data_IF_992794235898
#
_entry.id   IF_992794235898
#
_cell.length_a   1.000
_cell.length_b   1.000
_cell.length_c   1.000
_cell.angle_alpha   90.00
_cell.angle_beta   90.00
_cell.angle_gamma   90.00
#
_symmetry.space_group_name_H-M   'P 1'
#
loop_
_entity.id
_entity.type
_entity.pdbx_description
1 polymer ?
#
# COMPACT_ATOMS: atom_id res chain seq x y z
N UNK A 1 -11.30 15.21 16.98
CA UNK A 1 -10.70 14.51 17.32
C UNK A 1 -8.88 14.79 16.89
N UNK A 2 -8.31 15.56 16.92
CA UNK A 2 -6.52 16.19 16.83
C UNK A 2 -5.70 14.41 16.72
N UNK A 3 -5.73 14.32 15.52
CA UNK A 3 -4.59 13.23 14.93
C UNK A 3 -3.24 13.50 15.23
N UNK A 4 -2.79 13.27 16.78
CA UNK A 4 -1.15 13.22 16.83
C UNK A 4 -0.35 12.39 16.40
N UNK A 5 -0.88 11.02 16.34
CA UNK A 5 0.17 10.49 16.00
C UNK A 5 -0.81 9.68 14.98
N UNK A 6 -1.00 8.88 13.69
CA UNK A 6 -1.77 8.02 12.83
C UNK A 6 -1.39 6.77 13.05
N UNK A 7 -0.53 6.09 14.29
CA UNK A 7 0.11 4.59 13.60
C UNK A 7 -0.28 3.99 15.11
N UNK A 8 -0.85 5.04 15.72
CA UNK A 8 -1.54 4.06 17.17
C UNK A 8 -3.19 4.69 17.59
N UNK A 9 -3.62 3.51 18.18
CA UNK A 9 -4.97 3.43 18.43
C UNK A 9 -4.90 4.81 19.37
N UNK A 10 -6.68 5.53 19.85
CA UNK A 10 -6.52 6.32 21.37
C UNK A 10 -6.44 5.78 21.87
N UNK A 11 -5.93 6.87 23.09
CA UNK A 11 -5.26 6.73 24.30
C UNK A 11 -6.01 5.78 25.46
N UNK A 12 -7.30 6.24 25.09
CA UNK A 12 -8.32 5.49 26.27
C UNK A 12 -8.67 3.72 25.24
N UNK A 13 -7.89 3.58 24.59
CA UNK A 13 -8.20 2.04 23.98
C UNK A 13 -6.63 1.31 23.94
N UNK A 14 -5.53 2.19 24.42
CA UNK A 14 -4.50 1.08 24.32
C UNK A 14 -4.90 -0.19 24.61
N UNK A 15 -4.40 0.20 25.89
CA UNK A 15 -4.66 -1.34 26.88
C UNK A 15 -5.92 -2.48 26.78
N UNK A 16 -6.75 -2.07 25.59
CA UNK A 16 -8.45 -2.77 25.20
C UNK A 16 -8.05 -3.49 24.16
N UNK A 17 -7.97 -5.06 24.16
CA UNK A 17 -8.70 -5.70 22.88
C UNK A 17 -9.85 -5.85 22.19
N UNK A 18 -9.89 -4.71 21.05
CA UNK A 18 -10.74 -4.25 20.82
C UNK A 18 -11.28 -5.35 19.42
N UNK A 19 -12.63 -5.75 19.94
CA UNK A 19 -13.01 -6.62 19.39
C UNK A 19 -13.73 -6.30 17.94
N UNK A 20 -14.36 -4.79 18.00
CA UNK A 20 -15.02 -4.12 16.94
C UNK A 20 -13.97 -3.25 16.71
N UNK A 21 -13.38 -3.50 15.22
CA UNK A 21 -12.61 -2.53 14.54
C UNK A 21 -11.97 -3.13 13.23
N UNK A 22 -12.73 -4.48 12.63
CA UNK A 22 -11.89 -5.03 11.51
C UNK A 22 -13.16 -5.70 10.86
N UNK A 23 -13.00 -5.59 9.21
CA UNK A 23 -13.36 -6.06 8.69
C UNK A 23 -13.06 -6.66 7.66
N UNK A 24 -12.83 -7.60 6.91
CA UNK A 24 -12.50 -8.34 6.07
C UNK A 24 -13.56 -8.67 4.88
N UNK A 25 -12.79 -8.85 3.23
CA UNK A 25 -13.35 -8.92 2.51
C UNK A 25 -12.39 -9.44 0.88
N UNK A 26 -13.52 -10.44 0.19
CA UNK A 26 -12.26 -10.77 -0.32
C UNK A 26 -13.03 -11.39 -2.34
N UNK A 27 -12.33 -11.27 -3.17
CA UNK A 27 -13.29 -11.35 -4.85
C UNK A 27 -12.44 -11.92 -5.28
N UNK A 28 -12.85 -12.80 -6.14
CA UNK A 28 -11.53 -13.75 -6.82
C UNK A 28 -12.43 -14.03 -8.14
N UNK A 29 -11.71 -13.76 -9.36
CA UNK A 29 -12.50 -13.76 -10.34
C UNK A 29 -11.79 -14.98 -11.28
N UNK A 30 -13.11 -16.07 -11.20
CA UNK A 30 -12.22 -17.36 -12.03
C UNK A 30 -11.73 -17.19 -13.55
N UNK A 31 -12.40 -16.39 -14.04
CA UNK A 31 -12.70 -16.45 -15.64
C UNK A 31 -11.11 -15.39 -15.85
N UNK A 32 -10.36 -15.20 -15.41
CA UNK A 32 -8.64 -14.73 -15.65
C UNK A 32 -9.18 -13.60 -16.10
N UNK A 33 -10.22 -12.87 -16.22
CA UNK A 33 -10.74 -11.31 -16.75
C UNK A 33 -10.03 -10.19 -15.83
N UNK A 34 -9.91 -9.11 -16.05
CA UNK A 34 -9.49 -7.96 -15.24
C UNK A 34 -10.80 -7.44 -14.52
N UNK A 35 -10.73 -6.96 -13.74
CA UNK A 35 -11.85 -6.55 -12.86
C UNK A 35 -11.44 -5.06 -12.67
N UNK A 36 -12.69 -4.52 -12.31
CA UNK A 36 -12.58 -3.03 -11.87
C UNK A 36 -12.48 -3.15 -10.08
N UNK A 37 -11.58 -2.21 -9.81
CA UNK A 37 -11.07 -2.33 -8.30
C UNK A 37 -12.42 -1.57 -7.83
N UNK A 38 -13.50 -0.79 -8.23
CA UNK A 38 -15.13 -0.85 -7.48
C UNK A 38 -15.77 -1.81 -6.94
N UNK A 39 -15.46 -2.73 -6.98
CA UNK A 39 -16.26 -3.94 -6.66
C UNK A 39 -15.43 -3.84 -5.24
N UNK A 40 -14.26 -4.15 -4.71
CA UNK A 40 -13.63 -4.38 -3.57
C UNK A 40 -13.16 -3.63 -2.51
N UNK A 41 -13.69 -2.10 -3.54
CA UNK A 41 -13.96 -0.58 -2.87
C UNK A 41 -15.25 -0.67 -2.03
N UNK A 42 -16.62 -0.81 -2.66
CA UNK A 42 -17.52 -1.36 -2.24
C UNK A 42 -18.10 -2.11 -1.17
N UNK A 43 -17.34 -3.01 -1.39
CA UNK A 43 -17.35 -4.65 0.04
C UNK A 43 -16.52 -3.48 1.03
N UNK A 44 -15.61 -3.07 0.97
CA UNK A 44 -14.65 -2.59 2.13
C UNK A 44 -15.79 -0.85 2.57
N UNK A 45 -16.37 -0.32 2.08
CA UNK A 45 -16.89 0.45 2.67
C UNK A 45 -18.34 0.12 3.22
N UNK A 46 -18.73 -1.01 3.01
CA UNK A 46 -19.99 -1.56 3.34
C UNK A 46 -19.80 -2.36 5.10
N UNK A 47 -18.24 -2.12 5.39
CA UNK A 47 -17.80 -2.37 6.40
C UNK A 47 -17.33 -1.77 7.74
N UNK A 48 -17.49 -0.29 7.11
CA UNK A 48 -17.44 0.83 7.93
C UNK A 48 -18.04 0.87 9.22
N UNK A 49 -19.32 0.40 9.54
CA UNK A 49 -19.99 0.41 11.02
C UNK A 49 -18.96 -0.92 12.19
N UNK A 50 -18.05 -1.39 11.09
CA UNK A 50 -16.91 -2.19 11.91
C UNK A 50 -15.45 -1.53 12.01
N UNK A 51 -15.79 -0.19 11.95
CA UNK A 51 -14.06 0.45 11.30
C UNK A 51 -13.64 0.93 12.72
N UNK A 52 -12.88 1.62 12.95
CA UNK A 52 -12.39 2.66 14.11
C UNK A 52 -11.46 3.88 13.18
N UNK A 53 -11.07 3.69 11.84
CA UNK A 53 -10.56 4.31 11.21
C UNK A 53 -9.07 4.78 11.39
N UNK A 54 -8.49 3.77 12.24
CA UNK A 54 -6.77 3.45 11.75
C UNK A 54 -6.61 3.20 10.21
N UNK A 55 -7.10 2.70 9.37
CA UNK A 55 -6.80 2.39 8.32
C UNK A 55 -8.22 1.38 6.95
N UNK A 56 -7.49 1.44 6.24
CA UNK A 56 -8.33 0.38 4.91
C UNK A 56 -7.29 -0.12 4.03
N UNK A 57 -7.35 -1.13 3.40
CA UNK A 57 -6.64 -1.36 2.05
C UNK A 57 -7.10 -2.93 1.89
N UNK A 58 -6.55 -3.08 0.64
CA UNK A 58 -6.84 -4.49 0.04
C UNK A 58 -5.33 -4.59 -0.95
N UNK A 59 -4.96 -6.17 -1.11
CA UNK A 59 -4.30 -7.11 -1.78
C UNK A 59 -4.81 -7.14 -3.24
N UNK A 60 -3.91 -6.78 -4.28
CA UNK A 60 -4.85 -7.44 -5.61
C UNK A 60 -3.77 -8.08 -6.07
N UNK A 61 -3.95 -8.99 -7.26
CA UNK A 61 -2.99 -9.84 -8.36
C UNK A 61 -3.20 -9.31 -9.31
N UNK A 62 -2.46 -9.68 -10.36
CA UNK A 62 -3.08 -9.33 -11.97
C UNK A 62 -3.12 -7.84 -12.74
N UNK A 63 -3.02 -6.93 -11.44
CA UNK A 63 -2.99 -5.78 -11.89
C UNK A 63 -2.54 -4.71 -12.96
N UNK A 64 -0.83 -5.23 -12.82
CA UNK A 64 0.36 -4.94 -14.18
C UNK A 64 0.31 -6.01 -15.12
N UNK A 65 -0.44 -6.36 -16.29
CA UNK A 65 -0.44 -7.41 -17.32
C UNK A 65 0.54 -7.41 -18.18
N UNK A 66 0.96 -6.08 -18.42
CA UNK A 66 1.78 -5.77 -19.38
C UNK A 66 4.05 -5.78 -18.71
N UNK A 67 3.72 -5.95 -17.40
CA UNK A 67 4.52 -6.05 -16.80
C UNK A 67 4.50 -7.07 -15.40
N UNK A 68 3.80 -8.53 -16.00
CA UNK A 68 3.36 -9.73 -15.44
C UNK A 68 4.97 -10.45 -14.68
N UNK A 69 6.09 -10.29 -15.80
CA UNK A 69 7.14 -11.43 -15.74
C UNK A 69 8.21 -10.54 -14.66
N UNK A 70 7.65 -9.47 -14.06
CA UNK A 70 8.73 -8.73 -13.30
C UNK A 70 8.14 -8.54 -11.71
N UNK A 71 9.15 -8.28 -10.86
CA UNK A 71 8.85 -8.31 -9.30
C UNK A 71 8.10 -6.89 -9.46
N UNK A 72 7.01 -6.63 -8.84
CA UNK A 72 6.41 -5.10 -8.17
C UNK A 72 6.86 -5.28 -6.64
N UNK A 73 8.27 -4.01 -6.47
CA UNK A 73 7.97 -3.70 -4.89
C UNK A 73 7.61 -2.73 -4.82
N UNK A 74 6.99 -2.41 -3.97
CA UNK A 74 6.09 -1.09 -3.08
C UNK A 74 6.53 -0.92 -1.70
N UNK A 75 7.40 0.54 -1.65
CA UNK A 75 8.17 0.89 -0.66
C UNK A 75 7.33 2.25 -0.13
N UNK A 76 7.72 2.49 0.87
CA UNK A 76 7.36 3.74 2.00
C UNK A 76 8.72 4.59 2.10
N UNK A 77 9.26 5.23 2.09
CA UNK A 77 10.30 5.71 1.86
C UNK A 77 9.99 7.21 2.96
N UNK A 78 10.94 7.66 3.69
CA UNK A 78 10.99 8.71 4.52
C UNK A 78 10.93 9.84 3.91
N UNK A 79 12.40 10.01 3.20
CA UNK A 79 12.24 10.83 2.05
C UNK A 79 12.93 10.43 0.93
N UNK A 80 13.82 11.25 -0.09
CA UNK A 80 14.15 10.90 -1.31
C UNK A 80 15.75 10.43 -1.67
N UNK A 81 16.24 11.10 -0.50
CA UNK A 81 17.81 10.40 -0.17
C UNK A 81 17.78 9.01 -0.03
N UNK A 82 16.79 8.54 0.86
CA UNK A 82 16.84 7.03 1.10
C UNK A 82 16.38 6.69 0.29
N UNK A 83 15.59 6.92 -0.90
CA UNK A 83 14.73 6.43 -2.49
C UNK A 83 15.94 6.08 -2.87
N UNK A 84 16.45 7.02 -3.25
CA UNK A 84 17.77 6.97 -4.25
C UNK A 84 18.65 6.01 -3.98
N UNK A 85 19.12 6.11 -2.66
CA UNK A 85 19.93 4.94 -2.22
C UNK A 85 19.63 3.76 -2.45
N UNK A 86 18.42 3.74 -1.94
CA UNK A 86 17.60 2.15 -2.34
C UNK A 86 17.60 1.62 -3.72
N UNK A 87 17.77 2.47 -4.93
CA UNK A 87 17.44 2.71 -6.41
C UNK A 87 18.91 2.29 -7.03
N UNK A 88 20.05 3.15 -5.92
CA UNK A 88 21.29 2.47 -6.51
C UNK A 88 21.82 1.46 -6.14
N UNK A 89 21.61 1.03 -5.04
CA UNK A 89 21.32 -0.44 -4.51
C UNK A 89 20.92 -0.89 -5.24
N UNK A 90 19.73 -1.40 -5.60
CA UNK A 90 18.99 -2.60 -6.44
C UNK A 90 19.50 -2.50 -7.66
N UNK A 91 19.94 -1.46 -8.58
CA UNK A 91 20.70 -1.55 -9.80
C UNK A 91 22.21 -2.99 -9.39
N UNK A 92 22.75 -2.41 -8.39
CA UNK A 92 23.69 -3.64 -8.36
C UNK A 92 23.46 -4.81 -8.17
N UNK A 93 22.25 -5.35 -7.96
CA UNK A 93 21.42 -6.49 -7.78
C UNK A 93 20.62 -6.90 -8.64
N UNK A 94 20.33 -6.22 -9.41
CA UNK A 94 19.50 -6.56 -10.60
C UNK A 94 18.83 -5.12 -11.54
N UNK A 95 17.94 -5.37 -12.84
CA UNK A 95 17.19 -4.12 -13.86
C UNK A 95 16.16 -3.82 -13.02
N UNK A 96 16.20 -2.96 -12.61
CA UNK A 96 14.90 -1.63 -12.43
C UNK A 96 14.25 -1.41 -14.11
N UNK A 97 13.23 -1.84 -14.33
CA UNK A 97 12.41 -1.68 -15.47
C UNK A 97 12.10 -0.35 -15.38
N UNK A 98 11.41 -0.39 -14.25
CA UNK A 98 10.36 0.94 -14.31
C UNK A 98 9.87 1.48 -12.85
N UNK A 99 10.23 2.69 -12.60
CA UNK A 99 10.39 3.13 -11.22
C UNK A 99 9.75 4.67 -11.29
N UNK A 100 8.06 4.37 -10.07
CA UNK A 100 7.72 5.65 -10.66
C UNK A 100 6.85 5.84 -8.77
N UNK A 101 6.69 7.12 -8.89
CA UNK A 101 5.95 7.67 -7.43
C UNK A 101 4.51 7.32 -7.66
N UNK A 102 3.97 6.39 -6.45
CA UNK A 102 2.48 5.97 -6.51
C UNK A 102 1.93 7.17 -6.44
N UNK A 103 0.93 7.13 -7.18
CA UNK A 103 -0.42 8.30 -7.22
C UNK A 103 -1.25 7.99 -5.77
N UNK A 104 -0.87 9.73 -4.92
CA UNK A 104 -1.56 9.14 -3.71
C UNK A 104 -2.26 11.10 -3.40
N UNK A 105 -3.60 10.99 -2.97
CA UNK A 105 -3.91 11.88 -2.84
C UNK A 105 -3.82 12.06 -1.24
N UNK A 106 -3.36 13.31 -0.37
CA UNK A 106 -3.85 13.43 1.33
C UNK A 106 -5.26 13.49 1.28
N UNK A 107 -5.92 13.47 1.95
CA UNK A 107 -7.49 13.59 2.87
C UNK A 107 -7.43 15.30 3.02
N UNK A 108 -8.50 15.54 2.90
CA UNK A 108 -8.36 17.24 3.22
C UNK A 108 -7.89 17.50 5.07
N UNK A 109 -8.52 16.59 5.38
CA UNK A 109 -8.64 16.32 6.96
C UNK A 109 -7.51 15.78 7.99
N UNK A 110 -6.48 15.39 7.02
CA UNK A 110 -5.22 15.08 7.23
C UNK A 110 -4.59 16.83 8.48
N UNK A 111 -3.48 16.53 9.27
CA UNK A 111 -2.81 17.35 9.91
C UNK A 111 -1.41 17.99 8.73
N UNK A 112 -1.61 19.26 8.49
CA UNK A 112 -0.77 19.90 7.69
C UNK A 112 0.87 19.77 7.77
N UNK A 113 1.18 19.08 9.26
CA UNK A 113 2.30 18.78 9.24
C UNK A 113 2.67 17.77 9.20
N UNK A 114 1.69 16.45 9.30
CA UNK A 114 1.93 15.39 8.96
C UNK A 114 2.76 14.94 7.62
N UNK A 115 3.83 14.53 7.17
CA UNK A 115 4.58 14.01 6.72
C UNK A 115 4.23 12.39 6.38
N UNK A 116 3.22 12.64 4.91
CA UNK A 116 3.27 11.07 4.72
C UNK A 116 4.28 10.29 4.07
N UNK A 117 4.49 9.20 4.38
CA UNK A 117 5.53 8.54 3.85
C UNK A 117 5.77 8.66 1.96
N UNK A 118 6.64 8.68 1.18
CA UNK A 118 6.51 8.69 -0.23
C UNK A 118 6.42 7.34 -0.66
N UNK A 119 5.37 7.29 -1.31
CA UNK A 119 4.77 5.81 -1.78
C UNK A 119 5.50 5.84 -3.28
N UNK A 120 6.44 4.50 -3.18
CA UNK A 120 7.07 4.16 -4.63
C UNK A 120 6.85 3.11 -5.19
N UNK A 121 6.99 2.74 -5.85
CA UNK A 121 6.33 1.20 -6.54
C UNK A 121 8.51 1.14 -7.59
N UNK A 122 8.50 0.28 -7.73
CA UNK A 122 9.77 -0.32 -8.52
C UNK A 122 9.33 -1.74 -9.07
N UNK A 123 9.40 -1.59 -10.64
CA UNK A 123 9.34 -2.84 -11.06
C UNK A 123 10.89 -3.71 -11.53
N UNK A 124 11.22 -4.52 -10.88
CA UNK A 124 12.30 -5.11 -10.42
C UNK A 124 12.44 -6.55 -11.28
N UNK A 125 13.94 -6.67 -12.06
CA UNK A 125 14.59 -8.25 -12.35
C UNK A 125 15.30 -8.57 -12.15
N UNK A 126 15.30 -9.35 -10.62
CA UNK A 126 16.73 -9.50 -10.27
C UNK A 126 17.64 -10.60 -11.20
N UNK A 127 19.02 -10.38 -10.94
CA UNK A 127 20.12 -10.97 -11.66
C UNK A 127 19.61 -11.99 -11.52
N UNK A 128 19.88 -13.14 -12.82
CA UNK A 128 19.66 -14.91 -12.46
C UNK A 128 21.08 -15.11 -11.82
N UNK A 129 20.82 -15.44 -10.57
CA UNK A 129 21.76 -16.37 -9.60
C UNK A 129 21.50 -17.78 -10.70
N UNK A 130 22.98 -18.17 -11.04
CA UNK A 130 22.59 -19.33 -12.07
C UNK A 130 22.49 -20.55 -10.68
N UNK A 131 21.67 -21.58 -11.33
CA UNK A 131 20.59 -22.66 -10.38
C UNK A 131 21.53 -23.12 -9.32
#
# INVERSE_FOLDING_TARGET
MIWNNYTECAEKDKDKRLFGACGIAGYINFDGKRESGKKIKKMIVTLKDRENGLGAGFAAYGIFPDLAQYYCLQFLFDNTEIRDMTEEYLKTKGNIIRSEKVPTEAPKEINPLLKPPLVWRIFFEPVKSLP
#
